data_IF_944198562327
#
_entry.id   IF_944198562327
#
_cell.length_a   1.000
_cell.length_b   1.000
_cell.length_c   1.000
_cell.angle_alpha   90.00
_cell.angle_beta   90.00
_cell.angle_gamma   90.00
#
_symmetry.space_group_name_H-M   'P 1'
#
loop_
_entity.id
_entity.type
_entity.pdbx_description
1 polymer ?
#
# COMPACT_ATOMS: atom_id res chain seq x y z
N UNK A 1 23.87 -0.75 6.31
CA UNK A 1 23.48 -0.59 6.20
C UNK A 1 22.65 -0.62 5.50
N UNK A 2 22.43 -0.51 5.20
CA UNK A 2 22.43 -0.91 4.54
C UNK A 2 21.36 -0.46 4.10
N UNK A 3 21.05 -0.63 3.71
CA UNK A 3 20.89 -0.29 3.11
C UNK A 3 19.53 -0.93 2.23
N UNK A 4 19.75 -0.07 1.47
CA UNK A 4 18.96 -0.82 1.15
C UNK A 4 18.03 -1.59 1.60
N UNK A 5 16.91 -0.85 2.40
CA UNK A 5 16.28 -1.95 3.10
C UNK A 5 14.74 -2.60 2.57
N UNK A 6 14.03 -2.04 1.21
CA UNK A 6 13.25 -2.70 0.60
C UNK A 6 13.25 -3.89 0.33
N UNK A 7 14.75 -4.16 0.03
CA UNK A 7 14.96 -5.35 -0.32
C UNK A 7 15.19 -6.25 0.52
N UNK A 8 15.32 -6.12 2.31
CA UNK A 8 15.53 -6.97 3.09
C UNK A 8 14.35 -7.35 3.54
N UNK A 9 13.10 -6.05 3.47
CA UNK A 9 11.64 -6.16 4.10
C UNK A 9 10.78 -6.69 2.98
N UNK A 10 10.05 -7.85 3.75
CA UNK A 10 9.01 -8.53 2.73
C UNK A 10 7.67 -7.99 3.27
N UNK A 11 7.60 -7.22 2.28
CA UNK A 11 6.21 -6.53 1.89
C UNK A 11 5.03 -7.95 2.29
N UNK A 12 4.41 -7.15 2.97
CA UNK A 12 3.14 -8.10 3.26
C UNK A 12 1.55 -7.15 3.49
N UNK A 13 0.60 -8.02 3.75
CA UNK A 13 -0.66 -7.39 3.75
C UNK A 13 -0.95 -6.52 4.57
N UNK A 14 -1.39 -5.39 4.25
CA UNK A 14 -1.66 -4.56 5.12
C UNK A 14 -0.84 -3.42 5.25
N UNK A 15 0.91 -3.36 4.83
CA UNK A 15 2.02 -2.58 4.21
C UNK A 15 1.24 -1.37 3.32
N UNK A 16 1.51 -0.37 4.00
CA UNK A 16 1.43 0.81 3.11
C UNK A 16 2.61 0.97 1.93
N UNK A 17 2.44 1.34 0.83
CA UNK A 17 3.58 1.89 0.33
C UNK A 17 3.40 2.86 -0.26
N UNK A 18 4.61 3.57 -1.32
CA UNK A 18 4.33 4.54 -1.94
C UNK A 18 4.82 4.24 -3.30
N UNK A 19 4.24 4.51 -4.61
CA UNK A 19 4.67 4.38 -6.07
C UNK A 19 5.91 5.39 -6.26
N UNK A 20 6.54 4.57 -7.11
CA UNK A 20 8.31 5.29 -7.20
C UNK A 20 7.89 5.78 -9.00
N UNK A 21 6.99 4.90 -9.39
CA UNK A 21 7.13 5.18 -10.88
C UNK A 21 5.54 4.95 -11.53
N UNK A 22 5.54 5.60 -13.09
CA UNK A 22 4.29 5.56 -13.39
C UNK A 22 3.18 6.35 -13.74
N UNK A 23 1.69 6.44 -13.94
CA UNK A 23 0.96 7.23 -13.82
C UNK A 23 0.56 7.89 -12.22
N UNK A 24 1.08 6.56 -11.23
CA UNK A 24 0.57 6.83 -10.15
C UNK A 24 2.12 7.51 -9.35
N UNK A 25 2.86 7.78 -10.01
CA UNK A 25 3.92 8.48 -8.89
C UNK A 25 3.30 8.82 -7.82
N UNK A 26 4.02 8.75 -6.97
CA UNK A 26 3.70 9.32 -5.19
C UNK A 26 2.62 9.43 -5.32
N UNK A 27 1.99 8.28 -5.51
CA UNK A 27 0.59 7.44 -4.86
C UNK A 27 0.84 6.63 -4.05
N UNK A 28 0.08 6.62 -3.02
CA UNK A 28 0.04 5.78 -1.56
C UNK A 28 -0.99 4.75 -2.26
N UNK A 29 -0.87 3.38 -1.30
CA UNK A 29 -1.49 1.96 -1.22
C UNK A 29 -1.30 1.25 -0.65
N UNK A 30 -2.23 0.62 -0.47
CA UNK A 30 -2.31 -0.84 0.92
C UNK A 30 -1.71 -2.23 0.02
N UNK A 31 -1.15 -2.78 0.73
CA UNK A 31 -1.34 -3.85 -0.37
C UNK A 31 -2.02 -5.34 0.69
N UNK A 32 -2.57 -5.48 -0.97
CA UNK A 32 -3.69 -6.24 -0.83
C UNK A 32 -2.83 -8.05 -0.30
N UNK A 33 -2.11 -8.12 -1.62
CA UNK A 33 -1.46 -9.68 -1.23
C UNK A 33 0.55 -9.52 -2.22
N UNK A 34 1.10 -10.43 -2.12
CA UNK A 34 2.59 -10.11 -3.13
C UNK A 34 2.30 -11.74 -3.95
N UNK A 35 3.48 -11.22 -4.54
CA UNK A 35 3.87 -12.57 -5.85
C UNK A 35 5.12 -12.25 -5.57
N UNK A 36 5.92 -13.49 -6.40
CA UNK A 36 7.08 -13.44 -6.54
C UNK A 36 8.28 -11.89 -6.79
N UNK A 37 7.46 -11.51 -7.94
CA UNK A 37 8.47 -10.09 -8.26
C UNK A 37 7.33 -8.97 -7.98
N UNK A 38 6.28 -8.96 -7.51
CA UNK A 38 5.02 -8.14 -8.06
C UNK A 38 4.06 -7.87 -6.13
N UNK A 39 3.91 -6.89 -5.98
CA UNK A 39 2.87 -6.31 -5.22
C UNK A 39 1.46 -6.18 -5.96
N UNK A 40 0.04 -6.57 -5.10
CA UNK A 40 -0.87 -6.37 -5.12
C UNK A 40 -1.65 -5.14 -4.47
N UNK A 41 -1.79 -4.24 -5.09
CA UNK A 41 -1.85 -3.08 -4.50
C UNK A 41 -3.92 -2.16 -4.81
N UNK A 42 -4.02 -1.48 -3.67
CA UNK A 42 -5.35 -0.66 -4.01
C UNK A 42 -5.39 0.40 -3.10
N UNK A 43 -5.74 0.92 -3.24
CA UNK A 43 -6.08 2.35 -2.53
C UNK A 43 -7.42 2.96 -2.06
N UNK A 44 -7.86 2.31 -2.48
CA UNK A 44 -9.97 2.46 -2.24
C UNK A 44 -10.48 3.27 -3.10
N UNK A 45 -10.06 4.28 -3.79
CA UNK A 45 -10.67 5.30 -4.58
C UNK A 45 -10.72 5.11 -5.73
N UNK A 46 -9.09 5.39 -6.43
CA UNK A 46 -8.98 5.37 -8.01
C UNK A 46 -8.42 3.64 -8.26
N UNK A 47 -8.44 3.03 -7.30
CA UNK A 47 -7.88 1.60 -7.26
C UNK A 47 -8.65 0.55 -6.80
N UNK A 48 -9.90 -0.03 -6.80
CA UNK A 48 -10.57 -0.20 -5.48
C UNK A 48 -10.02 -1.53 -5.65
N UNK A 49 -10.32 -2.71 -3.95
CA UNK A 49 -9.77 -3.79 -3.86
C UNK A 49 -10.11 -4.87 -5.18
N UNK A 50 -11.70 -4.51 -5.84
CA UNK A 50 -11.77 -5.25 -6.62
C UNK A 50 -11.10 -4.99 -8.02
N UNK A 51 -10.58 -4.29 -8.20
CA UNK A 51 -9.98 -3.94 -9.43
C UNK A 51 -8.55 -3.48 -9.28
N UNK A 52 -7.95 -4.43 -7.99
CA UNK A 52 -6.75 -4.08 -7.78
C UNK A 52 -5.57 -3.73 -8.89
N UNK A 53 -4.26 -3.10 -7.92
CA UNK A 53 -3.22 -2.88 -9.21
C UNK A 53 -2.12 -3.87 -9.00
N UNK A 54 -1.30 -4.18 -9.79
CA UNK A 54 -0.12 -5.35 -10.03
C UNK A 54 1.46 -4.33 -10.00
N UNK A 55 2.21 -4.40 -9.22
CA UNK A 55 3.33 -3.35 -9.57
C UNK A 55 4.53 -4.30 -9.20
N UNK A 56 5.66 -3.70 -9.80
CA UNK A 56 7.03 -4.70 -9.53
C UNK A 56 7.23 -3.89 -8.18
N UNK A 57 7.34 -4.98 -7.59
CA UNK A 57 8.14 -4.94 -6.20
C UNK A 57 9.69 -3.69 -5.75
N UNK A 58 10.17 -3.55 -7.28
CA UNK A 58 11.06 -2.18 -7.37
C UNK A 58 10.07 -1.14 -7.23
N UNK A 59 9.44 -1.37 -7.66
CA UNK A 59 8.25 0.40 -8.38
C UNK A 59 7.59 0.47 -6.95
N UNK A 60 8.08 0.47 -5.91
CA UNK A 60 7.12 0.68 -4.71
C UNK A 60 7.81 0.76 -3.40
N UNK A 61 7.67 1.89 -2.39
CA UNK A 61 8.47 2.19 -1.31
C UNK A 61 7.91 1.79 -0.19
N UNK A 62 8.40 0.72 1.04
CA UNK A 62 7.57 0.52 1.87
C UNK A 62 7.67 1.96 3.05
N UNK A 63 6.54 2.40 3.20
CA UNK A 63 6.75 3.21 4.29
C UNK A 63 6.55 3.16 5.48
N UNK A 64 6.60 1.93 6.21
CA UNK A 64 7.60 1.68 7.61
C UNK A 64 5.93 1.80 8.61
N UNK A 65 5.22 1.57 7.72
CA UNK A 65 3.67 1.86 8.56
C UNK A 65 2.88 0.82 7.79
N UNK A 66 1.68 -0.05 8.37
CA UNK A 66 0.99 -1.22 8.78
C UNK A 66 -0.42 -0.75 8.98
N UNK A 67 -1.50 -1.54 8.55
CA UNK A 67 -2.88 -1.29 8.94
C UNK A 67 -2.82 -3.10 9.03
N UNK A 68 -4.03 -3.61 10.16
CA UNK A 68 -4.95 -4.64 9.87
C UNK A 68 -6.29 -5.34 9.57
N UNK A 69 -6.65 -3.49 9.33
CA UNK A 69 -8.04 -3.19 8.80
C UNK A 69 -8.55 -4.29 7.56
N UNK A 70 -8.03 -4.55 6.92
CA UNK A 70 -8.18 -5.42 5.80
C UNK A 70 -8.85 -6.44 6.33
N UNK A 71 -8.03 -7.23 7.16
CA UNK A 71 -8.70 -8.67 7.98
C UNK A 71 -9.43 -7.81 8.67
N UNK A 72 -9.94 -7.25 9.20
CA UNK A 72 -11.30 -7.01 10.59
C UNK A 72 -12.24 -6.62 10.12
N UNK A 73 -12.79 -6.30 8.42
CA UNK A 73 -13.72 -6.01 8.39
C UNK A 73 -14.27 -6.60 6.80
N UNK A 74 -15.26 -6.78 6.75
CA UNK A 74 -16.49 -7.41 5.73
C UNK A 74 -15.65 -7.10 4.63
N UNK A 75 -15.87 -8.15 3.39
CA UNK A 75 -15.12 -7.47 2.08
C UNK A 75 -15.76 -5.93 1.48
N UNK A 76 -17.04 -5.51 1.79
CA UNK A 76 -18.00 -4.70 0.97
C UNK A 76 -16.78 -3.76 1.51
N UNK A 77 -16.24 -3.59 3.21
CA UNK A 77 -15.95 -2.95 3.20
C UNK A 77 -15.03 -2.19 3.69
N UNK A 78 -14.10 -2.84 2.58
CA UNK A 78 -12.54 -2.61 2.55
C UNK A 78 -12.48 -1.19 1.80
N UNK A 79 -12.64 -0.90 0.66
CA UNK A 79 -12.49 0.43 0.27
C UNK A 79 -12.26 1.29 1.14
N UNK A 80 -13.65 1.58 2.14
CA UNK A 80 -13.87 2.15 2.56
C UNK A 80 -12.55 2.80 3.80
N UNK A 81 -12.74 1.51 4.43
CA UNK A 81 -11.37 1.98 5.63
C UNK A 81 -10.24 1.80 5.18
N UNK A 82 -9.65 1.19 3.43
CA UNK A 82 -8.54 1.57 3.45
C UNK A 82 -8.37 3.37 3.00
N UNK A 83 -9.53 4.04 2.30
CA UNK A 83 -9.59 5.01 2.04
C UNK A 83 -9.01 6.37 3.42
N UNK A 84 -10.08 5.39 4.50
CA UNK A 84 -9.61 6.52 5.75
C UNK A 84 -8.15 5.97 6.54
N UNK A 85 -7.97 5.06 6.26
CA UNK A 85 -6.27 4.98 6.85
C UNK A 85 -5.45 5.49 5.74
N UNK A 86 -5.29 5.54 4.56
CA UNK A 86 -4.57 6.37 3.56
C UNK A 86 -4.56 8.17 4.05
N UNK A 87 -5.85 8.53 3.72
CA UNK A 87 -6.33 9.56 4.80
C UNK A 87 -5.41 9.99 5.64
N UNK A 88 -5.90 9.38 6.63
CA UNK A 88 -4.93 9.14 8.11
C UNK A 88 -3.34 9.37 7.79
N UNK A 89 -3.01 8.61 7.40
CA UNK A 89 -1.48 8.56 7.28
C UNK A 89 -0.68 10.13 6.59
N UNK A 90 -1.37 10.00 5.40
CA UNK A 90 -1.20 11.67 4.98
C UNK A 90 -1.54 12.86 5.60
N UNK A 91 -2.38 12.69 7.21
CA UNK A 91 -1.98 13.67 7.67
C UNK A 91 -1.42 13.56 8.41
N UNK A 92 -0.92 12.58 8.70
CA UNK A 92 0.49 12.36 9.96
C UNK A 92 1.55 12.82 9.19
N UNK A 93 1.85 12.36 7.92
CA UNK A 93 3.03 12.54 7.31
C UNK A 93 3.05 14.00 6.71
N UNK A 94 1.89 14.78 6.94
CA UNK A 94 2.04 16.15 6.55
C UNK A 94 2.19 16.93 7.58
N UNK A 95 2.07 16.52 8.95
CA UNK A 95 2.83 16.92 9.84
C UNK A 95 3.98 17.28 10.28
N UNK A 96 4.79 16.56 9.80
CA UNK A 96 6.16 16.60 9.93
C UNK A 96 7.53 17.31 9.08
#
# INVERSE_FOLDING_TARGET
MHLTDNKKHTLKKGDFVISLCGHDKGSIFVVLDTEQNYVIVCDGKNRKSDKRKRKKFSHVRFLNLHTDVIDKVPSYAVDANVRREIKRLKAELAQE
#
